data_IF_605317542221
#
_entry.id   IF_605317542221
#
_cell.length_a   1.000
_cell.length_b   1.000
_cell.length_c   1.000
_cell.angle_alpha   90.00
_cell.angle_beta   90.00
_cell.angle_gamma   90.00
#
_symmetry.space_group_name_H-M   'P 1'
#
loop_
_entity.id
_entity.type
_entity.pdbx_description
1 polymer ?
#
# COMPACT_ATOMS: atom_id res chain seq x y z
N UNK A 1 20.59 8.97 -14.07
CA UNK A 1 19.64 8.01 -13.83
C UNK A 1 18.99 7.75 -12.62
N UNK A 2 17.96 7.62 -13.03
CA UNK A 2 16.90 7.48 -11.68
C UNK A 2 17.05 5.66 -11.42
N UNK A 3 17.58 5.87 -9.84
CA UNK A 3 17.70 4.44 -9.68
C UNK A 3 16.41 3.37 -9.33
N UNK A 4 15.87 2.80 -10.28
CA UNK A 4 14.27 1.98 -10.03
C UNK A 4 13.86 1.05 -8.89
N UNK A 5 15.36 0.78 -7.90
CA UNK A 5 14.82 0.40 -6.68
C UNK A 5 14.15 1.86 -5.70
N UNK A 6 14.75 2.67 -5.72
CA UNK A 6 14.90 4.04 -4.69
C UNK A 6 13.15 4.39 -5.57
N UNK A 7 13.00 4.26 -6.78
CA UNK A 7 11.44 4.81 -7.21
C UNK A 7 10.52 3.77 -6.99
N UNK A 8 10.64 2.48 -7.06
CA UNK A 8 10.06 1.58 -6.05
C UNK A 8 9.59 1.75 -5.06
N UNK A 9 10.60 2.26 -3.84
CA UNK A 9 10.34 2.48 -2.62
C UNK A 9 9.61 3.65 -2.14
N UNK A 10 9.89 4.66 -2.91
CA UNK A 10 8.76 6.07 -2.78
C UNK A 10 7.11 5.70 -3.58
N UNK A 11 7.26 4.59 -4.39
CA UNK A 11 6.06 4.74 -4.51
C UNK A 11 4.79 3.86 -3.47
N UNK A 12 5.83 3.05 -3.04
CA UNK A 12 5.29 2.21 -1.85
C UNK A 12 5.24 3.23 -0.62
N UNK A 13 6.09 4.17 -0.59
CA UNK A 13 5.70 4.93 0.70
C UNK A 13 4.45 6.12 0.49
N UNK A 14 4.23 6.18 -1.02
CA UNK A 14 3.01 6.95 -1.03
C UNK A 14 1.87 6.05 -0.85
N UNK A 15 1.88 4.93 -1.29
CA UNK A 15 1.11 3.97 -0.63
C UNK A 15 0.66 4.08 0.51
N UNK A 16 1.67 3.68 1.13
CA UNK A 16 1.31 3.84 2.97
C UNK A 16 0.75 4.76 3.71
N UNK A 17 0.76 6.19 2.59
CA UNK A 17 0.84 7.84 3.23
C UNK A 17 -0.39 7.61 3.13
N UNK A 18 -0.65 7.13 1.71
CA UNK A 18 -2.16 7.70 1.52
C UNK A 18 -3.29 6.44 2.16
N UNK A 19 -2.88 5.62 2.64
CA UNK A 19 -3.77 4.83 3.65
C UNK A 19 -3.77 5.98 5.31
N UNK A 20 -2.70 6.02 5.61
CA UNK A 20 -2.67 6.68 6.71
C UNK A 20 -3.70 8.26 7.21
N UNK A 21 -3.50 9.06 5.86
CA UNK A 21 -4.41 10.06 5.67
C UNK A 21 -5.43 9.76 5.15
N UNK A 22 -5.94 8.66 4.78
CA UNK A 22 -7.03 8.01 4.28
C UNK A 22 -7.72 8.99 2.90
N UNK A 23 -6.38 8.99 2.35
CA UNK A 23 -6.44 9.64 0.69
C UNK A 23 -6.67 8.51 -0.24
N UNK A 24 -8.11 8.70 -0.64
CA UNK A 24 -8.28 7.19 -1.55
C UNK A 24 -8.32 7.60 -2.91
N UNK A 25 -8.37 8.84 -3.12
CA UNK A 25 -7.77 8.91 -4.46
C UNK A 25 -6.07 8.77 -4.84
N UNK A 26 -5.32 9.51 -3.68
CA UNK A 26 -3.95 8.77 -3.94
C UNK A 26 -3.71 7.42 -4.25
N UNK A 27 -4.37 6.65 -3.12
CA UNK A 27 -4.51 5.19 -3.44
C UNK A 27 -4.83 4.77 -4.55
N UNK A 28 -6.07 4.80 -4.99
CA UNK A 28 -6.14 4.58 -6.20
C UNK A 28 -5.41 4.58 -7.38
N UNK A 29 -4.72 5.93 -7.88
CA UNK A 29 -4.05 6.57 -8.49
C UNK A 29 -2.42 5.45 -8.60
N UNK A 30 -2.28 4.57 -7.22
CA UNK A 30 -1.07 3.83 -7.20
C UNK A 30 -1.40 2.26 -7.39
N UNK A 31 -2.76 1.80 -7.60
CA UNK A 31 -3.10 0.65 -7.76
C UNK A 31 -3.88 0.28 -8.83
N UNK A 32 -3.56 -0.56 -9.57
CA UNK A 32 -3.88 -1.21 -10.83
C UNK A 32 -5.70 -1.63 -10.31
N UNK A 33 -6.39 -1.70 -11.33
CA UNK A 33 -8.11 -1.51 -11.04
C UNK A 33 -8.25 -2.96 -10.83
N UNK A 34 -7.39 -4.23 -11.24
CA UNK A 34 -7.72 -5.13 -11.40
C UNK A 34 -6.75 -5.92 -10.30
N UNK A 35 -6.36 -5.56 -9.33
CA UNK A 35 -5.17 -6.29 -8.27
C UNK A 35 -5.93 -7.10 -7.24
N UNK A 36 -4.97 -7.93 -6.83
CA UNK A 36 -5.71 -9.17 -6.02
C UNK A 36 -4.78 -9.16 -4.77
N UNK A 37 -5.30 -9.44 -3.94
CA UNK A 37 -4.73 -8.92 -2.62
C UNK A 37 -4.76 -10.29 -1.68
N UNK A 38 -4.34 -10.56 -0.69
CA UNK A 38 -4.74 -11.07 0.55
C UNK A 38 -5.03 -9.99 1.91
N UNK A 39 -5.91 -10.19 2.32
CA UNK A 39 -6.55 -8.76 3.58
C UNK A 39 -6.85 -9.50 4.56
N UNK A 40 -6.19 -9.36 6.33
CA UNK A 40 -7.00 -10.01 7.06
C UNK A 40 -8.60 -9.69 7.36
N UNK A 41 -9.52 -8.74 6.96
CA UNK A 41 -10.63 -8.47 6.79
C UNK A 41 -11.21 -9.61 5.90
N UNK A 42 -10.30 -10.57 4.93
CA UNK A 42 -11.26 -11.02 4.29
C UNK A 42 -11.31 -12.74 4.32
N UNK A 43 -10.32 -12.54 5.50
CA UNK A 43 -10.31 -14.34 6.37
C UNK A 43 -9.57 -15.07 5.73
N UNK A 44 -8.43 -14.95 4.97
CA UNK A 44 -8.00 -16.07 4.13
C UNK A 44 -8.40 -15.93 2.35
N UNK A 45 -9.16 -15.15 1.95
CA UNK A 45 -9.86 -15.46 1.02
C UNK A 45 -9.05 -14.42 0.03
N UNK A 46 -9.02 -14.49 -1.53
CA UNK A 46 -8.50 -13.63 -2.15
C UNK A 46 -9.45 -12.04 -2.45
N UNK A 47 -8.95 -11.02 -2.35
CA UNK A 47 -9.87 -10.61 -2.73
C UNK A 47 -9.57 -9.28 -3.91
N UNK A 48 -10.17 -9.45 -4.83
CA UNK A 48 -10.46 -9.31 -6.54
C UNK A 48 -10.70 -7.65 -6.34
N UNK A 49 -9.86 -6.63 -7.08
CA UNK A 49 -10.76 -4.81 -7.65
C UNK A 49 -10.46 -4.27 -6.49
N UNK A 50 -10.86 -3.04 -6.45
CA UNK A 50 -10.98 -1.67 -5.38
C UNK A 50 -11.96 -1.43 -4.80
N UNK A 51 -12.76 -2.26 -4.88
CA UNK A 51 -14.37 -2.04 -3.99
C UNK A 51 -14.08 -2.53 -2.67
N UNK A 52 -13.60 -3.86 -2.62
CA UNK A 52 -13.20 -4.22 -0.92
C UNK A 52 -12.43 -3.05 -0.59
N UNK A 53 -11.24 -2.70 -1.20
CA UNK A 53 -10.09 -1.47 -0.52
C UNK A 53 -10.74 0.02 0.07
N UNK A 54 -11.74 0.36 -1.08
CA UNK A 54 -12.75 1.84 -0.97
C UNK A 54 -13.86 1.31 0.50
N UNK A 55 -14.32 0.32 0.77
CA UNK A 55 -15.10 -0.11 1.62
C UNK A 55 -14.60 0.23 3.05
N UNK A 56 -13.36 -0.06 3.56
CA UNK A 56 -12.22 0.02 4.33
C UNK A 56 -11.83 1.10 3.92
N UNK A 57 -11.64 2.05 3.34
CA UNK A 57 -11.15 3.42 3.04
C UNK A 57 -12.17 4.13 3.39
N UNK A 58 -13.53 3.89 3.78
CA UNK A 58 -14.41 4.66 4.06
C UNK A 58 -14.97 4.83 5.82
N UNK A 59 -14.61 3.73 6.52
CA UNK A 59 -14.75 3.20 7.31
C UNK A 59 -14.13 4.42 8.54
N UNK A 60 -14.50 4.80 9.96
CA UNK A 60 -14.17 5.65 10.43
C UNK A 60 -12.51 5.77 10.85
N UNK A 61 -12.25 6.98 10.53
CA UNK A 61 -10.61 7.33 10.99
C UNK A 61 -10.91 7.45 12.74
N UNK A 62 -9.64 7.06 13.38
CA UNK A 62 -9.47 7.31 14.93
C UNK A 62 -9.48 8.52 14.91
N UNK A 63 -8.96 9.30 14.36
CA UNK A 63 -9.27 10.59 14.26
C UNK A 63 -7.82 11.36 14.85
N UNK A 64 -6.56 10.28 15.12
CA UNK A 64 -5.33 10.26 15.29
C UNK A 64 -4.05 10.41 13.77
N UNK A 65 -3.36 11.33 14.04
CA UNK A 65 -2.62 10.86 13.20
C UNK A 65 -2.17 10.15 13.20
N UNK A 66 -1.77 8.77 11.73
CA UNK A 66 -0.85 7.70 12.03
C UNK A 66 -0.03 8.36 10.80
N UNK A 67 1.63 7.20 11.18
CA UNK A 67 2.69 7.77 10.44
C UNK A 67 2.85 5.97 10.27
N UNK A 68 3.36 5.62 9.03
CA UNK A 68 3.85 4.13 8.66
C UNK A 68 5.70 4.23 8.33
N UNK A 69 6.52 3.74 8.32
CA UNK A 69 7.60 3.44 8.48
C UNK A 69 7.88 2.02 7.68
N UNK A 70 8.79 1.36 6.87
CA UNK A 70 8.95 0.39 5.89
C UNK A 70 10.29 0.22 6.65
N UNK A 71 10.41 -0.81 7.52
CA UNK A 71 11.76 -1.40 7.89
C UNK A 71 12.11 -2.60 7.36
N UNK A 72 14.16 -2.63 6.65
CA UNK A 72 14.08 -3.84 6.24
C UNK A 72 13.77 -4.00 4.52
N UNK A 73 13.93 -2.77 4.04
CA UNK A 73 12.87 -3.35 2.68
C UNK A 73 13.85 -3.72 2.02
N UNK A 74 13.48 -5.10 0.67
CA UNK A 74 14.03 -5.46 0.04
C UNK A 74 13.21 -5.51 -1.37
N UNK A 75 13.96 -5.15 -2.29
CA UNK A 75 13.41 -4.74 -3.53
C UNK A 75 14.06 -6.21 -4.54
N UNK A 76 13.06 -6.67 -5.25
CA UNK A 76 13.80 -7.11 -6.33
C UNK A 76 12.70 -6.97 -7.91
N UNK A 77 13.85 -6.58 -8.13
CA UNK A 77 13.21 -5.98 -9.67
C UNK A 77 13.72 -7.46 -10.98
N UNK A 78 12.06 -7.54 -11.55
CA UNK A 78 11.83 -8.70 -12.90
C UNK A 78 11.50 -8.07 -13.77
N UNK A 79 12.49 -7.30 -14.78
CA UNK A 79 11.91 -6.93 -15.92
C UNK A 79 11.13 -5.52 -15.75
N UNK A 80 9.72 -5.30 -16.35
CA UNK A 80 9.17 -4.11 -15.16
C UNK A 80 8.34 -3.88 -14.83
N UNK A 81 8.77 -5.45 -13.32
CA UNK A 81 7.84 -5.74 -12.56
C UNK A 81 9.22 -5.74 -10.87
N UNK A 82 8.30 -5.05 -10.02
CA UNK A 82 9.10 -5.01 -8.70
C UNK A 82 8.46 -5.82 -8.16
N UNK A 83 8.88 -6.80 -6.73
CA UNK A 83 8.42 -7.19 -5.45
C UNK A 83 9.28 -6.65 -4.47
N UNK A 84 8.57 -5.82 -3.67
CA UNK A 84 8.83 -5.32 -2.15
C UNK A 84 8.63 -6.15 -1.31
N UNK A 85 9.55 -6.39 -0.13
CA UNK A 85 8.85 -7.23 1.35
C UNK A 85 9.79 -6.36 2.05
N UNK A 86 8.76 -5.94 3.39
CA UNK A 86 9.51 -5.12 4.06
C UNK A 86 8.74 -5.32 5.56
N UNK A 87 8.86 -5.26 6.42
CA UNK A 87 8.17 -4.82 7.61
C UNK A 87 7.36 -3.39 7.97
N UNK A 88 6.29 -3.60 8.10
CA UNK A 88 5.82 -2.02 8.53
C UNK A 88 5.31 -2.01 9.46
N UNK A 89 5.99 -0.93 10.14
CA UNK A 89 6.13 0.23 11.68
C UNK A 89 5.17 0.68 11.25
N UNK A 90 3.68 0.73 12.19
CA UNK A 90 3.01 1.83 12.15
C UNK A 90 3.03 2.50 13.98
N UNK A 91 2.98 3.84 13.94
CA UNK A 91 2.71 4.42 15.39
C UNK A 91 1.00 4.82 15.11
N UNK A 92 0.43 5.00 15.81
CA UNK A 92 -0.69 4.94 16.27
C UNK A 92 -1.28 6.08 17.50
#
# INVERSE_FOLDING_TARGET
MADATADVLQANKKLLDSINSQNWNAYAELCDPSLTCFEPEALGHVVQGMDFHHFYFKLEASGRPKQSIMASPHVRLIGDTAIVSYIRLTQR
#
